data_IF_597199425956
#
_entry.id   IF_597199425956
#
_cell.length_a   1.000
_cell.length_b   1.000
_cell.length_c   1.000
_cell.angle_alpha   90.00
_cell.angle_beta   90.00
_cell.angle_gamma   90.00
#
_symmetry.space_group_name_H-M   'P 1'
#
loop_
_entity.id
_entity.type
_entity.pdbx_description
1 polymer ?
#
# COMPACT_ATOMS: atom_id res chain seq x y z
N UNK A 1 -35.99 -41.90 -14.92
CA UNK A 1 -35.71 -42.16 -13.13
C UNK A 1 -34.28 -42.56 -13.35
N UNK A 2 -33.22 -42.37 -12.33
CA UNK A 2 -31.82 -42.00 -11.55
C UNK A 2 -31.05 -42.59 -12.50
N UNK A 3 -29.83 -41.41 -12.94
CA UNK A 3 -28.70 -42.06 -12.92
C UNK A 3 -27.90 -41.47 -11.73
N UNK A 4 -27.26 -42.08 -10.98
CA UNK A 4 -26.26 -41.37 -10.41
C UNK A 4 -25.05 -40.79 -10.73
N UNK A 5 -24.60 -39.46 -10.17
CA UNK A 5 -22.86 -39.40 -10.34
C UNK A 5 -22.72 -39.11 -8.97
N UNK A 6 -21.38 -39.65 -9.32
CA UNK A 6 -20.31 -39.85 -8.33
C UNK A 6 -19.96 -38.33 -8.28
N UNK A 7 -19.87 -37.57 -7.50
CA UNK A 7 -18.87 -36.76 -6.69
C UNK A 7 -17.48 -37.13 -6.76
N UNK A 8 -16.56 -36.02 -7.73
CA UNK A 8 -15.14 -36.03 -7.40
C UNK A 8 -15.05 -34.78 -6.18
N UNK A 9 -14.42 -34.72 -5.61
CA UNK A 9 -14.04 -33.77 -4.91
C UNK A 9 -12.57 -32.89 -5.43
N UNK A 10 -12.81 -32.08 -6.20
CA UNK A 10 -12.10 -31.26 -6.74
C UNK A 10 -11.61 -30.70 -5.69
N UNK A 11 -10.24 -30.35 -4.99
CA UNK A 11 -9.51 -29.81 -4.74
C UNK A 11 -9.19 -28.57 -4.57
N UNK A 12 -10.22 -27.40 -4.72
CA UNK A 12 -9.66 -25.75 -4.91
C UNK A 12 -8.71 -25.11 -4.37
N UNK A 13 -7.67 -25.06 -4.79
CA UNK A 13 -7.24 -23.67 -4.15
C UNK A 13 -7.23 -22.38 -3.99
N UNK A 14 -7.00 -22.10 -2.36
CA UNK A 14 -7.99 -20.06 -2.73
C UNK A 14 -6.94 -19.43 -3.73
N UNK A 15 -7.31 -18.72 -4.03
CA UNK A 15 -6.73 -17.61 -5.38
C UNK A 15 -6.57 -16.27 -4.14
N UNK A 16 -5.14 -15.76 -4.19
CA UNK A 16 -4.42 -14.99 -3.46
C UNK A 16 -5.37 -13.08 -4.26
N UNK A 17 -6.40 -12.91 -3.42
CA UNK A 17 -6.74 -11.33 -3.22
C UNK A 17 -5.44 -10.70 -2.18
N UNK A 18 -4.91 -9.52 -3.33
CA UNK A 18 -3.39 -8.60 -2.90
C UNK A 18 -4.79 -7.12 -2.97
N UNK A 19 -4.36 -6.46 -1.40
CA UNK A 19 -5.25 -5.29 -1.57
C UNK A 19 -4.21 -4.73 -1.68
N UNK A 20 -4.83 -3.43 -1.86
CA UNK A 20 -4.86 -1.92 -1.34
C UNK A 20 -4.33 -1.56 0.29
N UNK A 21 -3.78 -1.35 1.00
CA UNK A 21 -2.57 -1.45 2.03
C UNK A 21 -3.36 -3.07 2.60
N UNK A 22 -2.72 -4.10 2.40
CA UNK A 22 -2.47 -5.56 2.86
C UNK A 22 -1.89 -5.59 4.02
N UNK A 23 -2.39 -5.07 5.09
CA UNK A 23 -2.03 -6.20 6.23
C UNK A 23 -2.47 -7.60 6.43
N UNK A 24 -1.20 -8.25 6.18
CA UNK A 24 -1.93 -10.20 6.29
C UNK A 24 -1.51 -10.61 7.53
N UNK A 25 -2.61 -10.52 8.51
CA UNK A 25 -2.21 -11.70 9.89
C UNK A 25 -3.19 -11.49 10.81
N UNK A 26 -4.18 -12.65 10.87
CA UNK A 26 -5.06 -12.71 11.47
C UNK A 26 -4.48 -13.30 13.04
N UNK A 27 -4.68 -12.44 14.21
CA UNK A 27 -4.19 -13.09 15.30
C UNK A 27 -5.75 -13.22 16.36
N UNK A 28 -6.20 -14.46 16.37
CA UNK A 28 -7.66 -14.11 16.91
C UNK A 28 -7.07 -14.77 18.51
N UNK A 29 -6.92 -12.94 19.16
CA UNK A 29 -6.54 -12.85 20.80
C UNK A 29 -7.04 -11.43 21.51
N UNK A 30 -7.96 -12.47 22.03
CA UNK A 30 -7.92 -10.68 22.90
C UNK A 30 -7.94 -10.89 23.94
N UNK A 31 -6.88 -9.84 23.88
CA UNK A 31 -6.17 -9.34 25.94
C UNK A 31 -6.45 -8.00 25.62
N UNK A 32 -7.07 -7.50 27.31
CA UNK A 32 -7.71 -6.53 28.02
C UNK A 32 -6.36 -5.97 28.37
N UNK A 33 -5.64 -5.22 27.72
CA UNK A 33 -4.52 -3.66 27.93
C UNK A 33 -3.36 -4.27 26.74
N UNK A 34 -3.95 -4.23 25.60
CA UNK A 34 -2.90 -3.70 24.87
C UNK A 34 -2.72 -2.43 24.44
N UNK A 35 -1.59 -1.75 24.04
CA UNK A 35 -0.67 -0.91 23.03
C UNK A 35 -1.54 -0.68 22.03
N UNK A 36 -2.08 0.36 21.28
CA UNK A 36 -2.29 0.79 20.02
C UNK A 36 -1.63 0.34 19.16
N UNK A 37 -1.76 -0.73 18.46
CA UNK A 37 -1.04 -0.92 17.41
C UNK A 37 -0.58 -0.35 16.15
N UNK A 38 -0.89 1.02 16.45
CA UNK A 38 -1.06 2.21 15.53
C UNK A 38 0.30 2.97 15.56
N UNK A 39 0.95 2.92 15.18
CA UNK A 39 2.38 4.21 15.10
C UNK A 39 2.36 5.53 14.06
N UNK A 40 2.36 6.91 14.34
CA UNK A 40 2.42 7.85 13.64
C UNK A 40 3.37 8.50 13.69
N UNK A 41 4.41 8.70 12.19
CA UNK A 41 5.36 9.51 12.29
C UNK A 41 5.52 10.63 11.28
N UNK A 42 6.23 11.54 11.37
CA UNK A 42 6.31 12.87 11.06
C UNK A 42 5.50 13.62 11.29
N UNK A 43 5.29 15.12 10.73
CA UNK A 43 3.82 15.69 10.69
C UNK A 43 4.69 17.20 9.90
N UNK A 44 4.33 18.09 8.87
CA UNK A 44 4.84 19.03 8.82
C UNK A 44 3.55 20.10 8.31
N UNK A 45 3.41 21.38 8.91
CA UNK A 45 2.18 22.25 8.72
C UNK A 45 2.93 23.67 8.36
N UNK A 46 2.80 23.80 6.99
CA UNK A 46 3.40 25.32 6.82
C UNK A 46 4.42 25.44 6.84
N UNK A 47 5.50 24.30 6.65
CA UNK A 47 6.72 24.69 7.28
C UNK A 47 7.38 24.85 8.93
N UNK A 48 6.30 24.32 9.69
CA UNK A 48 6.29 24.00 10.89
C UNK A 48 6.32 22.33 11.02
N UNK A 49 7.39 21.72 11.78
CA UNK A 49 7.07 20.49 12.50
C UNK A 49 6.37 20.44 13.41
N UNK A 50 5.20 20.97 13.74
CA UNK A 50 4.44 20.62 15.02
C UNK A 50 3.32 20.73 14.40
N UNK A 51 2.39 19.58 14.72
CA UNK A 51 1.13 19.36 14.56
C UNK A 51 0.22 20.70 14.80
N UNK A 52 -0.89 21.19 14.16
CA UNK A 52 -1.92 22.02 14.73
C UNK A 52 -2.88 21.11 15.65
N UNK A 53 -2.59 20.24 15.53
CA UNK A 53 -3.33 19.14 16.71
C UNK A 53 -2.53 17.51 17.35
N UNK A 54 -2.77 16.89 17.62
CA UNK A 54 -2.47 15.43 17.96
C UNK A 54 -2.78 14.67 17.20
N UNK A 55 -2.74 14.19 16.18
CA UNK A 55 -2.49 13.41 15.16
C UNK A 55 -2.28 11.81 15.59
N UNK A 56 -1.67 12.06 17.09
CA UNK A 56 -1.45 10.42 17.71
C UNK A 56 -2.54 10.04 18.75
N UNK A 57 -3.39 11.18 18.84
CA UNK A 57 -4.59 10.49 19.71
C UNK A 57 -5.88 9.69 18.62
N UNK A 58 -4.93 8.34 18.37
CA UNK A 58 -6.04 7.41 18.20
C UNK A 58 -7.30 6.69 18.59
N UNK A 59 -8.02 6.56 18.56
CA UNK A 59 -9.49 6.10 18.91
C UNK A 59 -9.17 5.29 20.01
N UNK A 60 -9.73 5.64 21.45
CA UNK A 60 -9.95 4.47 22.65
C UNK A 60 -11.21 4.55 22.38
N UNK A 61 -11.15 2.72 22.87
CA UNK A 61 -10.27 2.08 23.51
C UNK A 61 -9.34 1.36 22.54
N UNK A 62 -8.11 1.71 22.56
CA UNK A 62 -6.86 0.59 22.05
C UNK A 62 -6.89 0.41 20.40
N UNK A 63 -7.85 0.34 19.37
CA UNK A 63 -7.93 -0.54 18.48
C UNK A 63 -7.03 -0.97 18.12
N UNK A 64 -7.16 -2.29 17.61
CA UNK A 64 -6.33 -3.26 16.78
C UNK A 64 -6.65 -3.14 15.19
N UNK A 65 -6.26 -1.79 14.40
CA UNK A 65 -6.41 -1.86 13.39
C UNK A 65 -5.79 -2.90 12.40
N UNK A 66 -6.30 -3.30 11.53
CA UNK A 66 -5.82 -4.35 10.33
C UNK A 66 -5.83 -3.62 8.72
N UNK A 67 -6.44 -2.37 8.80
CA UNK A 67 -5.87 -1.18 7.77
C UNK A 67 -6.29 -0.05 7.97
N UNK A 68 -5.06 0.87 7.58
CA UNK A 68 -5.09 2.25 7.91
C UNK A 68 -4.85 3.06 6.67
N UNK A 69 -5.35 4.39 6.22
CA UNK A 69 -5.19 4.98 5.13
C UNK A 69 -4.91 6.69 6.21
N UNK A 70 -4.62 7.68 5.40
CA UNK A 70 -4.27 9.19 5.42
C UNK A 70 -4.63 10.07 4.56
N UNK A 71 -5.64 11.27 4.97
CA UNK A 71 -5.45 12.44 4.24
C UNK A 71 -4.85 13.51 4.51
N UNK A 72 -5.22 14.50 4.39
CA UNK A 72 -4.57 15.78 4.23
C UNK A 72 -3.84 15.72 5.89
N UNK A 73 -5.36 16.09 6.48
CA UNK A 73 -5.40 16.13 8.57
C UNK A 73 -6.19 15.38 9.21
N UNK A 74 -6.33 14.33 8.74
CA UNK A 74 -7.16 12.82 9.33
C UNK A 74 -6.57 11.52 8.94
N UNK A 75 -6.59 10.82 9.58
CA UNK A 75 -6.60 9.23 9.26
C UNK A 75 -7.73 8.16 9.42
N UNK A 76 -8.03 7.39 8.88
CA UNK A 76 -8.82 6.38 8.92
C UNK A 76 -8.43 4.78 8.93
N UNK A 77 -8.98 4.24 9.60
CA UNK A 77 -8.38 2.75 9.72
C UNK A 77 -9.89 2.01 9.96
N UNK A 78 -9.50 0.78 9.89
CA UNK A 78 -10.59 -0.80 10.40
C UNK A 78 -10.30 -1.18 10.96
N UNK A 79 -10.95 -1.68 12.17
CA UNK A 79 -10.24 -2.56 13.54
C UNK A 79 -10.68 -3.66 12.84
N UNK A 80 -10.04 -5.35 13.92
CA UNK A 80 -9.74 -6.52 13.52
C UNK A 80 -11.37 -6.98 13.41
N UNK A 81 -12.73 -6.02 14.18
CA UNK A 81 -14.18 -6.70 14.16
C UNK A 81 -14.48 -5.52 12.47
N UNK A 82 -13.80 -5.25 12.08
CA UNK A 82 -14.13 -4.44 10.55
C UNK A 82 -14.78 -3.15 10.90
N UNK A 83 -14.74 -2.40 11.84
CA UNK A 83 -15.34 -1.28 12.21
C UNK A 83 -14.51 0.05 11.57
N UNK A 84 -15.11 1.23 11.23
CA UNK A 84 -14.02 2.35 10.61
C UNK A 84 -14.13 2.99 11.62
N UNK A 85 -12.77 3.76 11.89
CA UNK A 85 -12.67 4.62 12.56
C UNK A 85 -11.99 5.84 12.23
N UNK A 86 -11.87 7.39 12.24
CA UNK A 86 -11.28 8.34 11.66
C UNK A 86 -11.18 9.27 12.74
N UNK A 87 -9.81 9.64 12.91
CA UNK A 87 -9.36 10.81 14.24
C UNK A 87 -8.41 11.69 12.69
N UNK A 88 -7.90 12.51 13.91
CA UNK A 88 -7.16 13.72 13.49
C UNK A 88 -7.66 14.93 13.90
N UNK A 89 -7.49 15.87 12.76
CA UNK A 89 -7.50 17.72 13.10
C UNK A 89 -9.13 17.58 12.89
N UNK A 90 -9.61 18.33 14.05
CA UNK A 90 -11.00 18.90 13.99
C UNK A 90 -10.43 20.68 13.23
N UNK A 91 -11.25 20.73 12.17
CA UNK A 91 -12.46 20.31 11.35
C UNK A 91 -12.51 19.47 9.95
N UNK A 92 -11.07 18.86 10.04
CA UNK A 92 -10.49 18.14 8.65
C UNK A 92 -11.37 16.88 8.94
N UNK A 93 -10.95 16.07 9.83
CA UNK A 93 -12.19 14.69 9.90
C UNK A 93 -13.68 14.88 8.94
N UNK A 94 -12.94 14.50 7.52
CA UNK A 94 -14.42 14.56 6.84
C UNK A 94 -15.75 13.85 7.17
N UNK A 95 -16.33 13.65 8.27
CA UNK A 95 -17.63 13.38 8.77
C UNK A 95 -17.63 12.61 9.57
N UNK A 96 -18.95 11.64 10.44
CA UNK A 96 -19.18 10.75 10.97
C UNK A 96 -18.51 9.48 10.36
N UNK A 97 -18.11 8.57 10.80
CA UNK A 97 -17.48 7.00 10.29
C UNK A 97 -19.18 6.35 10.00
N UNK A 98 -19.08 5.89 8.93
CA UNK A 98 -20.33 5.04 8.66
C UNK A 98 -20.89 3.70 9.24
N UNK A 99 -21.37 3.25 9.45
CA UNK A 99 -21.87 1.89 10.51
C UNK A 99 -21.81 1.16 9.66
N UNK A 100 -21.48 -0.31 10.34
CA UNK A 100 -21.26 -1.75 9.16
C UNK A 100 -19.56 -2.04 9.51
N UNK A 101 -19.65 -3.25 8.93
CA UNK A 101 -18.28 -3.93 8.62
C UNK A 101 -17.49 -2.92 7.12
N UNK A 102 -16.35 -3.69 6.97
CA UNK A 102 -15.34 -2.50 5.78
C UNK A 102 -13.95 -3.62 5.77
N UNK A 103 -14.06 -4.05 4.41
CA UNK A 103 -12.71 -4.77 4.25
C UNK A 103 -11.59 -3.90 3.56
N UNK A 104 -12.06 -2.43 3.29
CA UNK A 104 -10.71 -1.86 2.25
C UNK A 104 -10.97 0.03 2.92
N UNK A 105 -10.54 0.37 3.01
CA UNK A 105 -10.34 1.93 3.36
C UNK A 105 -9.00 2.72 2.22
N UNK A 106 -9.36 3.23 1.54
CA UNK A 106 -8.50 4.16 1.30
C UNK A 106 -8.73 5.92 1.54
N UNK A 107 -7.74 6.75 1.40
CA UNK A 107 -7.85 8.39 2.02
C UNK A 107 -7.54 9.48 0.67
N UNK A 108 -8.22 10.13 0.09
CA UNK A 108 -7.25 11.35 -0.37
C UNK A 108 -7.54 12.50 0.58
N UNK A 109 -7.38 13.87 -0.12
CA UNK A 109 -7.14 15.13 0.53
C UNK A 109 -7.91 15.34 1.52
N UNK A 110 -9.10 15.12 1.44
CA UNK A 110 -10.36 15.62 2.07
C UNK A 110 -11.63 14.84 2.24
N UNK A 111 -11.15 13.38 1.42
CA UNK A 111 -12.37 12.39 1.74
C UNK A 111 -11.72 11.03 1.55
N UNK A 112 -12.43 10.29 2.28
CA UNK A 112 -12.22 8.88 1.97
C UNK A 112 -13.31 7.29 1.07
N UNK A 113 -13.00 6.82 0.70
CA UNK A 113 -13.90 5.79 0.18
C UNK A 113 -13.50 4.21 0.93
N UNK A 114 -14.59 3.56 1.61
CA UNK A 114 -13.98 2.52 2.30
C UNK A 114 -15.19 1.69 1.75
N UNK A 115 -14.86 -0.20 1.75
CA UNK A 115 -15.48 -1.15 0.53
C UNK A 115 -16.60 -1.53 2.09
N UNK A 116 -17.75 -1.21 1.91
CA UNK A 116 -18.44 -2.33 2.84
C UNK A 116 -18.61 -3.68 2.72
N UNK A 117 -18.63 -4.50 3.43
CA UNK A 117 -18.28 -5.90 3.55
C UNK A 117 -19.71 -6.53 2.77
N UNK A 118 -19.99 -7.62 2.14
CA UNK A 118 -20.78 -8.18 1.64
C UNK A 118 -20.75 -9.92 1.54
N UNK A 119 -21.72 -10.32 1.64
CA UNK A 119 -21.74 -12.00 1.54
C UNK A 119 -20.70 -11.98 0.25
N UNK A 120 -19.97 -13.08 0.67
CA UNK A 120 -18.96 -13.19 -1.13
C UNK A 120 -17.37 -12.98 -1.05
N UNK A 121 -17.19 -11.60 0.03
CA UNK A 121 -15.83 -11.40 -0.31
C UNK A 121 -15.55 -10.09 -0.70
N UNK A 122 -16.63 -9.27 -1.23
CA UNK A 122 -16.63 -8.17 -1.97
C UNK A 122 -16.88 -6.62 -1.02
N UNK A 123 -16.47 -5.85 -1.93
CA UNK A 123 -17.76 -4.37 -1.06
C UNK A 123 -18.27 -3.70 -1.97
N UNK A 124 -18.83 -3.18 -1.53
CA UNK A 124 -19.94 -2.03 -1.86
C UNK A 124 -19.57 -0.27 -1.53
N UNK A 125 -18.73 0.26 -2.61
CA UNK A 125 -18.25 1.50 -1.97
C UNK A 125 -19.21 2.41 -1.26
N UNK A 126 -18.28 3.08 -0.34
CA UNK A 126 -19.08 3.96 0.67
C UNK A 126 -18.02 5.47 0.66
N UNK A 127 -18.48 6.27 0.25
CA UNK A 127 -18.20 7.80 0.40
C UNK A 127 -18.50 8.65 1.38
N UNK A 128 -17.16 9.44 1.82
CA UNK A 128 -17.32 10.31 3.49
C UNK A 128 -16.78 11.50 3.53
N UNK A 129 -17.06 12.56 2.84
CA UNK A 129 -16.01 14.05 2.61
C UNK A 129 -16.22 15.06 1.56
N UNK A 130 -15.68 15.40 0.92
CA UNK A 130 -15.03 16.11 0.01
C UNK A 130 -15.87 15.81 -1.04
N UNK A 131 -16.72 16.55 -2.05
CA UNK A 131 -17.12 15.87 -3.60
C UNK A 131 -17.18 17.10 -4.68
N UNK A 132 -16.37 18.13 -4.43
CA UNK A 132 -16.39 19.36 -4.86
C UNK A 132 -15.87 19.47 -6.39
N UNK A 133 -15.09 17.97 -6.52
CA UNK A 133 -14.55 17.67 -8.25
C UNK A 133 -15.10 16.28 -8.43
N UNK A 134 -16.29 15.81 -8.21
CA UNK A 134 -16.95 14.66 -8.92
C UNK A 134 -16.85 13.57 -7.95
N UNK A 135 -15.99 13.56 -6.74
CA UNK A 135 -15.56 12.08 -5.99
C UNK A 135 -16.94 11.70 -5.55
N UNK A 136 -18.29 12.51 -5.28
CA UNK A 136 -19.51 11.57 -5.18
C UNK A 136 -20.43 11.69 -6.26
N UNK A 137 -20.50 12.91 -7.39
CA UNK A 137 -21.23 12.92 -8.55
C UNK A 137 -21.16 11.71 -9.40
N UNK A 138 -20.19 11.01 -9.17
CA UNK A 138 -19.79 10.10 -10.88
C UNK A 138 -19.42 8.89 -9.87
N UNK A 139 -19.84 8.76 -8.25
CA UNK A 139 -19.62 7.80 -7.43
C UNK A 139 -20.20 6.67 -8.31
N UNK A 140 -19.62 5.46 -8.05
CA UNK A 140 -20.45 3.84 -8.15
C UNK A 140 -21.74 3.84 -7.33
N UNK A 141 -22.98 4.44 -7.42
CA UNK A 141 -23.89 4.42 -6.62
C UNK A 141 -25.04 3.42 -7.66
N UNK A 142 -23.86 2.62 -8.64
CA UNK A 142 -25.01 1.76 -9.40
C UNK A 142 -25.07 0.65 -9.45
N UNK A 143 -24.81 -0.47 -8.11
CA UNK A 143 -24.92 -1.44 -8.29
C UNK A 143 -23.21 -2.10 -8.44
N UNK A 144 -22.27 -1.73 -8.49
CA UNK A 144 -21.02 -2.27 -9.06
C UNK A 144 -20.25 -2.51 -7.30
N UNK A 145 -19.94 -3.69 -7.11
CA UNK A 145 -18.92 -4.58 -6.31
C UNK A 145 -17.14 -4.53 -6.54
N UNK A 146 -16.68 -4.15 -5.93
CA UNK A 146 -15.34 -3.80 -5.71
C UNK A 146 -14.48 -5.40 -5.46
N UNK A 147 -13.27 -5.51 -5.81
CA UNK A 147 -12.30 -6.51 -5.26
C UNK A 147 -11.27 -5.47 -4.16
N UNK A 148 -10.93 -4.52 -5.17
CA UNK A 148 -10.07 -3.26 -4.51
C UNK A 148 -10.04 -1.80 -4.67
N UNK A 149 -9.88 -0.72 -4.17
CA UNK A 149 -10.17 0.40 -4.22
C UNK A 149 -8.95 1.01 -3.75
N UNK A 150 -8.08 1.62 -4.94
CA UNK A 150 -7.47 3.01 -4.38
C UNK A 150 -7.65 4.54 -4.58
N UNK A 151 -7.25 5.24 -3.58
CA UNK A 151 -7.70 6.48 -3.27
C UNK A 151 -6.79 7.08 -3.71
N UNK A 152 -6.75 8.26 -4.17
CA UNK A 152 -5.32 9.07 -4.12
C UNK A 152 -5.93 10.88 -4.18
N UNK A 153 -5.20 11.49 -4.58
CA UNK A 153 -5.52 13.27 -3.75
C UNK A 153 -7.06 13.48 -4.25
N UNK A 154 -7.42 13.33 -5.29
CA UNK A 154 -8.56 13.62 -5.89
C UNK A 154 -9.71 12.94 -6.58
N UNK A 155 -9.19 11.59 -6.44
CA UNK A 155 -9.87 10.74 -7.50
C UNK A 155 -9.96 9.35 -6.44
N UNK A 156 -10.51 8.48 -7.03
CA UNK A 156 -10.61 7.01 -6.73
C UNK A 156 -10.67 6.14 -7.87
N UNK A 157 -9.92 4.66 -7.78
CA UNK A 157 -9.95 3.48 -8.82
C UNK A 157 -10.48 2.19 -7.93
N UNK A 158 -11.46 1.31 -8.93
CA UNK A 158 -11.25 0.55 -8.57
C UNK A 158 -11.42 -1.12 -8.70
N UNK A 159 -10.96 -2.34 -8.88
CA UNK A 159 -11.17 -2.85 -9.83
C UNK A 159 -12.81 -3.74 -9.61
N UNK A 160 -13.18 -3.87 -10.41
CA UNK A 160 -14.23 -4.72 -10.73
C UNK A 160 -14.72 -5.75 -10.61
N UNK A 161 -15.33 -6.78 -9.30
CA UNK A 161 -15.82 -7.51 -9.28
C UNK A 161 -16.77 -8.43 -10.37
N UNK A 162 -17.39 -8.26 -10.18
CA UNK A 162 -18.79 -8.81 -10.94
C UNK A 162 -19.57 -7.79 -12.10
N UNK A 163 -19.65 -8.25 -12.99
CA UNK A 163 -19.77 -7.54 -14.56
C UNK A 163 -21.39 -7.46 -13.77
N UNK A 164 -22.17 -6.19 -13.37
CA UNK A 164 -23.11 -5.39 -13.77
C UNK A 164 -23.42 -4.51 -14.73
N UNK A 165 -24.13 -4.01 -15.49
CA UNK A 165 -24.39 -2.95 -16.33
C UNK A 165 -23.32 -2.83 -17.34
N UNK A 166 -23.09 -3.96 -17.75
CA UNK A 166 -22.12 -4.01 -18.95
C UNK A 166 -20.57 -4.01 -18.81
N UNK A 167 -19.86 -3.82 -17.43
CA UNK A 167 -18.43 -3.98 -16.70
C UNK A 167 -17.93 -5.73 -16.85
N UNK A 168 -16.57 -5.66 -17.04
CA UNK A 168 -16.07 -6.82 -16.82
C UNK A 168 -15.87 -7.04 -15.64
N UNK A 169 -15.33 -8.43 -15.32
CA UNK A 169 -14.43 -8.86 -14.31
C UNK A 169 -12.79 -8.57 -14.34
N UNK A 170 -12.56 -8.00 -13.01
CA UNK A 170 -10.57 -7.33 -13.36
C UNK A 170 -10.19 -5.66 -14.20
N UNK A 171 -11.73 -5.25 -14.26
CA UNK A 171 -11.22 -3.94 -15.76
C UNK A 171 -11.66 -3.00 -14.31
N UNK A 172 -11.44 -1.86 -14.65
CA UNK A 172 -11.26 -0.46 -14.08
C UNK A 172 -12.74 0.38 -13.77
N UNK A 173 -13.29 0.76 -12.88
CA UNK A 173 -13.89 1.85 -12.52
C UNK A 173 -13.12 3.08 -12.12
N UNK A 174 -13.26 4.25 -12.42
CA UNK A 174 -12.22 5.45 -12.40
C UNK A 174 -13.44 6.79 -11.36
N UNK A 175 -13.62 7.36 -10.43
CA UNK A 175 -14.58 8.22 -10.56
C UNK A 175 -13.58 9.39 -9.88
N UNK A 176 -14.74 10.37 -9.42
CA UNK A 176 -13.59 11.59 -9.17
C UNK A 176 -12.62 12.84 -10.17
N UNK A 177 -11.95 13.23 -9.50
CA UNK A 177 -10.90 14.21 -9.72
C UNK A 177 -10.98 15.16 -10.98
N UNK A 178 -10.32 16.24 -11.52
CA UNK A 178 -10.19 17.23 -12.65
C UNK A 178 -10.36 16.43 -13.77
N UNK A 179 -10.89 16.79 -14.92
CA UNK A 179 -10.50 16.53 -16.14
C UNK A 179 -9.28 16.51 -16.64
N UNK A 180 -8.54 16.02 -16.35
CA UNK A 180 -7.18 16.22 -16.40
C UNK A 180 -6.35 14.68 -16.86
N UNK A 181 -6.68 13.72 -17.39
CA UNK A 181 -6.55 12.44 -17.74
C UNK A 181 -6.50 11.78 -16.74
N UNK A 182 -6.11 11.80 -15.65
CA UNK A 182 -6.53 10.84 -14.19
C UNK A 182 -7.45 10.13 -13.92
N UNK A 183 -8.69 10.89 -14.70
CA UNK A 183 -10.17 9.87 -14.76
C UNK A 183 -10.60 10.01 -15.95
N UNK A 184 -9.78 9.73 -17.34
CA UNK A 184 -10.17 9.49 -18.15
C UNK A 184 -9.85 8.16 -18.76
N UNK A 185 -11.09 7.58 -18.66
CA UNK A 185 -10.68 6.13 -19.72
C UNK A 185 -11.55 6.22 -21.13
N UNK A 186 -11.94 7.35 -21.31
CA UNK A 186 -13.37 7.68 -22.21
C UNK A 186 -12.92 8.30 -24.10
N UNK A 187 -11.45 8.73 -23.92
CA UNK A 187 -11.40 9.29 -24.85
C UNK A 187 -9.44 9.04 -25.00
N UNK A 188 -9.00 7.68 -25.80
CA UNK A 188 -7.97 7.77 -27.06
C UNK A 188 -6.77 8.05 -26.38
N UNK A 189 -5.40 6.92 -26.81
CA UNK A 189 -4.04 7.06 -25.60
C UNK A 189 -3.32 8.17 -25.95
N UNK A 190 -3.48 9.21 -25.65
CA UNK A 190 -2.46 10.46 -25.49
C UNK A 190 -1.86 10.54 -23.85
N UNK A 191 -2.52 9.77 -23.15
CA UNK A 191 -1.89 9.96 -21.54
C UNK A 191 -1.72 8.73 -20.70
N UNK A 192 -1.46 7.60 -21.34
CA UNK A 192 -1.10 6.95 -21.06
C UNK A 192 0.27 6.00 -21.92
N UNK A 193 1.37 5.27 -21.03
CA UNK A 193 2.48 4.91 -21.62
C UNK A 193 2.15 3.54 -22.03
N UNK A 194 1.77 2.94 -23.39
CA UNK A 194 1.56 1.49 -23.22
C UNK A 194 2.88 1.22 -24.53
N UNK A 195 3.76 0.65 -23.76
CA UNK A 195 4.32 -0.71 -24.81
C UNK A 195 4.08 -2.07 -24.53
N UNK A 196 2.97 -2.16 -25.23
CA UNK A 196 2.44 -3.77 -24.90
C UNK A 196 1.91 -4.49 -26.63
N UNK A 197 2.33 -5.36 -26.40
CA UNK A 197 1.73 -5.95 -27.81
C UNK A 197 0.81 -5.85 -28.36
N UNK A 198 0.33 -5.96 -29.59
CA UNK A 198 -1.03 -6.56 -29.96
C UNK A 198 -1.89 -7.57 -29.35
N UNK A 199 -3.15 -7.32 -29.54
CA UNK A 199 -4.29 -6.08 -29.37
C UNK A 199 -4.31 -5.25 -28.30
N UNK A 200 -3.57 -5.51 -27.40
CA UNK A 200 -3.37 -4.78 -26.01
C UNK A 200 -2.94 -3.07 -26.10
N UNK A 201 -2.28 -2.96 -27.32
CA UNK A 201 -1.79 -1.67 -27.62
C UNK A 201 -3.23 -0.54 -27.97
N UNK A 202 -4.28 -1.73 -28.50
CA UNK A 202 -5.35 -0.74 -29.13
C UNK A 202 -6.35 -0.39 -28.00
N UNK A 203 -6.26 -1.40 -27.14
CA UNK A 203 -7.38 -1.33 -25.64
C UNK A 203 -7.47 0.20 -25.13
N UNK A 204 -8.50 0.51 -24.69
CA UNK A 204 -8.57 1.80 -23.66
C UNK A 204 -8.60 1.23 -22.46
N UNK A 205 -7.69 2.02 -21.54
CA UNK A 205 -7.12 1.60 -20.20
C UNK A 205 -8.27 0.70 -19.73
N UNK A 206 -9.32 1.35 -19.10
CA UNK A 206 -10.74 0.87 -18.57
C UNK A 206 -11.09 -0.75 -19.25
N UNK A 207 -10.51 -1.04 -20.43
CA UNK A 207 -10.83 -2.41 -21.08
C UNK A 207 -9.46 -3.58 -20.59
N UNK A 208 -8.78 -2.73 -20.16
CA UNK A 208 -7.60 -3.98 -19.55
C UNK A 208 -8.08 -3.99 -18.01
N UNK A 209 -7.32 -5.39 -17.69
CA UNK A 209 -7.61 -6.28 -16.91
C UNK A 209 -6.35 -5.81 -15.72
N UNK A 210 -6.69 -5.80 -14.33
CA UNK A 210 -5.85 -5.45 -13.65
C UNK A 210 -5.95 -6.19 -12.28
N UNK A 211 -4.98 -6.83 -11.68
CA UNK A 211 -4.71 -7.45 -10.73
C UNK A 211 -4.10 -6.62 -9.41
N UNK A 212 -3.91 -5.29 -9.42
CA UNK A 212 -3.57 -4.50 -8.66
C UNK A 212 -3.54 -2.89 -9.44
N UNK A 213 -4.20 -1.92 -8.43
CA UNK A 213 -4.15 -0.72 -9.15
C UNK A 213 -4.10 0.63 -7.81
N UNK A 214 -3.36 1.70 -8.13
CA UNK A 214 -3.00 2.87 -7.23
C UNK A 214 -3.29 4.08 -8.01
N UNK A 215 -4.06 5.06 -6.72
CA UNK A 215 -4.44 6.46 -7.31
C UNK A 215 -3.16 7.55 -6.76
N UNK A 216 -2.64 8.16 -7.68
CA UNK A 216 -1.71 9.11 -7.06
C UNK A 216 -2.31 10.26 -7.26
N UNK A 217 -1.60 11.78 -6.75
CA UNK A 217 -1.97 12.96 -6.81
C UNK A 217 -3.04 13.55 -8.13
N UNK A 218 -2.23 13.60 -9.13
CA UNK A 218 -2.85 13.64 -11.01
C UNK A 218 -2.50 12.71 -11.39
N UNK A 219 -2.04 11.36 -11.20
CA UNK A 219 -1.20 9.78 -11.79
C UNK A 219 -2.39 8.89 -11.78
N UNK A 220 -2.00 7.74 -11.98
CA UNK A 220 -2.87 6.35 -11.59
C UNK A 220 -2.07 5.17 -12.38
N UNK A 221 -1.80 4.03 -11.91
CA UNK A 221 -0.99 3.01 -12.09
C UNK A 221 -1.62 1.75 -11.96
N UNK A 222 -1.26 0.43 -12.10
CA UNK A 222 -1.95 -0.89 -12.49
C UNK A 222 -1.23 -1.65 -13.20
N UNK A 223 -1.83 -2.87 -12.40
CA UNK A 223 -0.85 -4.16 -13.03
C UNK A 223 -1.41 -5.18 -13.79
N UNK A 224 -1.27 -4.91 -14.84
CA UNK A 224 -2.00 -6.30 -15.52
C UNK A 224 -2.17 -8.10 -15.23
N UNK A 225 -3.75 -8.10 -15.50
CA UNK A 225 -3.76 -9.27 -15.28
C UNK A 225 -4.09 -10.01 -16.17
N UNK A 226 -3.67 -10.94 -16.94
CA UNK A 226 -3.55 -12.16 -18.18
C UNK A 226 -2.71 -13.22 -17.74
N UNK A 227 -3.40 -14.37 -17.01
CA UNK A 227 -2.04 -15.54 -16.73
C UNK A 227 -2.38 -16.39 -17.78
N UNK A 228 -3.10 -16.64 -18.61
CA UNK A 228 -2.90 -16.67 -20.09
C UNK A 228 -1.99 -16.22 -20.82
N UNK A 229 -1.63 -15.06 -20.53
CA UNK A 229 -0.65 -14.33 -21.99
C UNK A 229 0.41 -14.17 -20.93
N UNK A 230 1.69 -14.34 -20.68
CA UNK A 230 2.86 -13.96 -19.89
C UNK A 230 3.16 -12.63 -20.81
N UNK A 231 3.12 -12.35 -21.60
CA UNK A 231 3.70 -11.26 -22.67
C UNK A 231 3.12 -10.22 -22.09
N UNK A 232 2.05 -10.00 -21.41
CA UNK A 232 1.58 -9.13 -20.14
C UNK A 232 1.24 -9.14 -19.17
N UNK A 233 1.17 -10.26 -18.49
CA UNK A 233 0.36 -10.61 -17.46
C UNK A 233 1.74 -9.72 -16.39
N UNK A 234 1.77 -9.12 -15.36
CA UNK A 234 2.54 -8.66 -14.68
C UNK A 234 3.00 -7.61 -15.07
N UNK A 235 2.79 -6.74 -16.17
CA UNK A 235 2.99 -5.29 -16.31
C UNK A 235 2.23 -4.07 -15.72
N UNK A 236 3.84 -3.18 -15.86
CA UNK A 236 2.81 -1.66 -14.85
C UNK A 236 2.38 -0.99 -16.20
N UNK A 237 1.88 -0.39 -16.02
CA UNK A 237 0.99 0.65 -16.73
C UNK A 237 0.33 1.73 -15.38
N UNK A 238 0.92 3.32 -16.52
CA UNK A 238 0.81 4.17 -15.92
C UNK A 238 0.55 5.61 -16.40
N UNK A 239 -0.42 6.12 -16.33
CA UNK A 239 -1.63 7.16 -16.49
C UNK A 239 -2.07 8.28 -15.79
N UNK A 240 -2.72 9.46 -17.08
CA UNK A 240 -2.87 10.28 -16.18
C UNK A 240 -1.95 11.64 -16.43
N UNK A 241 -2.07 12.97 -16.10
CA UNK A 241 -1.41 14.10 -16.52
C UNK A 241 -0.21 14.42 -16.38
N UNK A 242 0.76 14.44 -17.80
CA UNK A 242 2.24 14.79 -17.82
C UNK A 242 2.19 16.21 -18.30
N UNK A 243 0.93 17.37 -17.84
CA UNK A 243 1.35 18.29 -18.61
C UNK A 243 1.01 19.71 -18.01
N UNK A 244 0.19 19.13 -16.76
CA UNK A 244 0.37 20.63 -15.49
C UNK A 244 1.56 20.67 -14.83
N UNK A 245 2.38 21.83 -15.08
CA UNK A 245 3.65 22.56 -14.11
C UNK A 245 4.40 21.19 -13.79
N UNK A 246 5.22 21.14 -14.84
CA UNK A 246 6.55 20.17 -14.66
C UNK A 246 6.16 18.87 -13.88
N UNK A 247 5.46 18.04 -14.57
CA UNK A 247 6.07 16.73 -14.33
C UNK A 247 5.27 15.74 -15.57
N UNK A 248 6.17 14.72 -15.76
CA UNK A 248 6.38 13.93 -17.02
C UNK A 248 6.01 12.45 -16.46
N UNK A 249 5.57 12.60 -15.04
CA UNK A 249 5.51 10.34 -14.66
C UNK A 249 5.24 9.50 -15.35
N UNK A 250 4.01 9.60 -15.98
CA UNK A 250 3.78 8.88 -17.43
C UNK A 250 4.71 8.35 -18.20
N UNK A 251 5.68 9.66 -18.72
CA UNK A 251 6.64 9.11 -19.46
C UNK A 251 8.07 8.45 -18.65
N UNK A 252 8.14 8.88 -17.25
CA UNK A 252 9.58 7.83 -16.73
C UNK A 252 8.87 6.70 -16.25
N UNK A 253 7.60 6.28 -16.25
CA UNK A 253 7.61 4.93 -15.73
C UNK A 253 8.47 3.80 -16.68
N UNK A 254 8.87 2.72 -15.79
CA UNK A 254 9.50 1.84 -16.36
C UNK A 254 8.83 1.43 -17.54
N UNK A 255 9.39 0.56 -18.64
CA UNK A 255 9.20 0.66 -20.10
C UNK A 255 9.35 -1.00 -20.52
N UNK A 256 10.17 -1.28 -19.87
CA UNK A 256 11.02 -2.54 -20.54
C UNK A 256 9.80 -3.65 -20.10
N UNK A 257 9.96 -4.39 -21.48
CA UNK A 257 8.93 -5.46 -21.32
C UNK A 257 9.18 -6.67 -20.81
N UNK A 258 10.03 -6.95 -19.97
CA UNK A 258 10.59 -7.95 -19.63
C UNK A 258 10.41 -8.36 -17.89
N UNK A 259 10.28 -7.22 -17.60
CA UNK A 259 9.88 -6.71 -16.13
C UNK A 259 8.74 -6.92 -15.82
N UNK A 260 8.50 -7.58 -14.51
CA UNK A 260 7.47 -7.74 -13.92
C UNK A 260 7.15 -7.14 -12.53
N UNK A 261 5.84 -7.23 -12.23
CA UNK A 261 5.51 -6.39 -11.29
C UNK A 261 4.45 -6.84 -9.93
N UNK A 262 4.68 -6.93 -8.50
CA UNK A 262 3.47 -6.79 -7.54
C UNK A 262 2.70 -6.07 -7.26
N UNK A 263 3.88 -4.87 -7.01
CA UNK A 263 3.30 -3.63 -6.41
C UNK A 263 3.38 -2.23 -6.89
N UNK A 264 2.78 -1.32 -6.85
CA UNK A 264 3.63 0.04 -7.48
C UNK A 264 2.81 1.07 -6.37
N UNK A 265 3.26 1.98 -5.84
CA UNK A 265 3.25 2.96 -5.20
C UNK A 265 3.30 4.33 -6.03
N UNK A 266 2.45 5.17 -6.06
CA UNK A 266 2.43 6.68 -6.31
C UNK A 266 2.59 7.56 -5.12
N UNK A 267 3.42 8.85 -5.51
CA UNK A 267 3.42 10.09 -5.32
C UNK A 267 2.90 11.27 -6.26
N UNK A 268 3.22 12.33 -5.73
CA UNK A 268 2.63 13.43 -6.24
C UNK A 268 3.40 13.73 -7.44
N UNK A 269 4.94 13.21 -7.26
CA UNK A 269 5.45 13.21 -8.77
C UNK A 269 6.97 12.71 -8.47
N UNK A 270 6.35 11.25 -7.98
CA UNK A 270 7.37 10.29 -8.18
C UNK A 270 6.78 8.63 -7.96
N UNK A 271 6.80 7.63 -8.24
CA UNK A 271 6.59 6.02 -8.46
C UNK A 271 7.50 5.70 -8.09
N UNK A 272 7.45 4.29 -7.37
CA UNK A 272 7.88 3.00 -7.28
C UNK A 272 7.24 1.78 -7.26
N UNK A 273 8.08 0.65 -8.04
CA UNK A 273 7.24 -0.12 -7.83
C UNK A 273 8.19 -1.56 -7.46
N UNK A 274 7.33 -1.91 -7.23
CA UNK A 274 7.83 -3.88 -6.30
C UNK A 274 8.61 -4.87 -7.70
N UNK A 275 9.36 -4.95 -7.97
CA UNK A 275 9.21 -5.82 -8.65
C UNK A 275 8.89 -7.61 -8.69
N UNK A 276 8.24 -8.18 -9.51
CA UNK A 276 8.37 -9.54 -9.16
C UNK A 276 9.41 -10.58 -10.09
N UNK A 277 9.84 -11.33 -9.80
CA UNK A 277 10.54 -12.37 -10.41
C UNK A 277 9.80 -12.63 -11.45
N UNK A 278 10.25 -12.82 -12.72
CA UNK A 278 10.12 -13.38 -14.11
C UNK A 278 11.07 -13.91 -14.77
N UNK A 279 10.73 -14.96 -15.95
CA UNK A 279 11.86 -15.71 -16.49
C UNK A 279 13.17 -14.91 -17.15
N UNK A 280 13.08 -13.51 -17.67
CA UNK A 280 14.12 -12.40 -17.92
C UNK A 280 14.90 -12.71 -16.69
N UNK A 281 14.42 -12.47 -15.05
CA UNK A 281 14.74 -11.63 -14.47
C UNK A 281 14.33 -12.63 -12.60
N UNK A 282 14.98 -13.92 -12.45
CA UNK A 282 14.63 -14.73 -11.30
C UNK A 282 14.87 -13.83 -10.42
N UNK A 283 15.97 -13.12 -9.85
CA UNK A 283 16.33 -12.62 -8.86
C UNK A 283 15.58 -11.71 -8.72
N UNK A 284 14.69 -11.04 -9.32
CA UNK A 284 14.57 -9.47 -9.04
C UNK A 284 12.90 -9.38 -7.98
N UNK A 285 12.35 -10.51 -7.44
CA UNK A 285 11.82 -10.43 -6.78
C UNK A 285 11.48 -9.47 -5.18
N UNK A 286 10.89 -8.47 -5.21
CA UNK A 286 10.71 -7.78 -4.49
C UNK A 286 11.58 -6.66 -4.66
N UNK A 287 12.42 -6.27 -5.08
CA UNK A 287 13.41 -5.01 -5.77
C UNK A 287 12.42 -4.08 -6.27
N UNK A 288 12.63 -2.84 -5.14
CA UNK A 288 12.10 -1.61 -5.69
C UNK A 288 13.05 -1.21 -7.07
N UNK A 289 12.03 -0.09 -7.64
CA UNK A 289 12.23 0.44 -8.91
C UNK A 289 11.81 1.84 -8.85
N UNK A 290 12.02 2.44 -8.09
CA UNK A 290 11.61 4.23 -8.29
C UNK A 290 11.88 4.86 -9.46
N UNK A 291 11.04 5.56 -9.79
CA UNK A 291 10.89 6.82 -11.12
C UNK A 291 10.12 7.98 -10.61
N UNK A 292 10.84 9.12 -11.36
CA UNK A 292 10.67 10.16 -10.81
C UNK A 292 10.42 11.13 -12.17
N UNK A 293 9.81 11.96 -12.32
CA UNK A 293 9.25 13.14 -13.50
C UNK A 293 10.79 14.05 -14.11
N UNK A 294 11.05 13.70 -15.61
CA UNK A 294 12.64 13.65 -15.50
C UNK A 294 13.15 14.69 -15.35
N UNK A 295 14.52 14.78 -14.28
CA UNK A 295 15.19 15.56 -13.89
C UNK A 295 15.16 16.35 -12.76
N UNK A 296 13.42 15.84 -12.39
CA UNK A 296 13.30 16.33 -11.08
C UNK A 296 13.42 15.21 -9.97
N UNK A 297 14.05 15.61 -8.93
CA UNK A 297 14.90 14.94 -7.61
C UNK A 297 15.24 15.56 -7.41
N UNK A 298 14.83 16.96 -6.53
CA UNK A 298 15.41 17.29 -5.70
C UNK A 298 15.43 16.98 -4.34
N UNK A 299 14.88 16.03 -3.77
CA UNK A 299 14.56 15.45 -2.18
C UNK A 299 15.25 13.53 -2.56
N UNK A 300 15.47 13.03 -3.70
CA UNK A 300 16.75 11.82 -3.81
C UNK A 300 15.50 10.22 -3.43
N UNK A 301 14.63 11.17 -4.51
CA UNK A 301 13.25 9.77 -4.45
C UNK A 301 14.29 8.73 -5.04
N UNK A 302 14.70 8.66 -6.14
CA UNK A 302 15.67 7.68 -6.96
C UNK A 302 16.59 6.72 -5.86
N UNK A 303 16.82 7.11 -5.00
CA UNK A 303 17.75 6.62 -3.93
C UNK A 303 16.81 5.66 -2.67
N UNK A 304 16.25 4.89 -3.43
CA UNK A 304 15.81 3.40 -2.94
C UNK A 304 16.54 3.00 -1.93
N UNK A 305 16.21 2.30 -0.81
CA UNK A 305 17.04 1.29 0.26
C UNK A 305 16.92 -0.08 -0.25
N UNK A 306 19.00 -0.83 -0.56
CA UNK A 306 18.44 -1.56 -0.61
C UNK A 306 18.04 -2.73 -0.43
N UNK A 307 17.64 -3.84 -0.86
CA UNK A 307 16.75 -5.00 -0.05
C UNK A 307 15.45 -5.44 -0.70
N UNK A 308 15.05 -6.51 -0.41
CA UNK A 308 13.53 -7.19 -0.82
C UNK A 308 12.47 -6.43 0.19
N UNK A 309 11.00 -6.12 -0.71
CA UNK A 309 10.31 -5.44 -0.09
C UNK A 309 8.86 -5.91 -0.02
N UNK A 310 7.88 -6.02 0.55
CA UNK A 310 6.40 -7.10 0.20
C UNK A 310 5.63 -5.33 0.18
N UNK A 311 5.68 -4.15 0.43
CA UNK A 311 4.83 -3.32 0.20
C UNK A 311 5.73 -1.79 0.20
N UNK A 312 5.31 -0.87 -0.17
CA UNK A 312 5.83 0.53 -0.84
C UNK A 312 4.28 1.41 -0.70
N UNK A 313 4.92 2.53 0.16
CA UNK A 313 4.08 3.35 -0.56
C UNK A 313 4.90 4.68 -0.65
N UNK A 314 3.91 6.15 -1.38
CA UNK A 314 4.43 7.05 -1.83
C UNK A 314 3.98 8.19 -1.59
N UNK A 315 4.81 9.51 -0.81
CA UNK A 315 3.54 10.51 -0.03
C UNK A 315 4.20 11.75 -1.46
N UNK A 316 3.72 12.96 -0.15
CA UNK A 316 3.77 14.37 -1.22
C UNK A 316 5.75 14.59 -1.53
N UNK A 317 6.72 14.00 -0.84
CA UNK A 317 7.85 14.14 -0.97
C UNK A 317 8.54 13.16 -0.49
N UNK A 318 8.20 12.11 0.26
CA UNK A 318 8.85 11.14 0.88
C UNK A 318 8.13 9.82 0.30
N UNK A 319 9.15 8.59 1.10
CA UNK A 319 8.29 7.44 0.43
C UNK A 319 8.59 6.31 1.59
N UNK A 320 7.76 5.46 1.71
CA UNK A 320 8.07 4.43 2.51
C UNK A 320 8.00 3.01 2.19
N UNK A 321 8.95 1.69 2.66
CA UNK A 321 8.51 0.67 2.31
C UNK A 321 8.65 -0.54 3.74
N UNK A 322 8.02 -1.12 3.44
CA UNK A 322 8.16 -2.56 4.33
C UNK A 322 9.12 -3.32 3.63
N UNK A 323 10.14 -4.01 4.34
CA UNK A 323 10.72 -5.14 4.40
C UNK A 323 10.16 -6.76 4.15
N UNK A 324 10.70 -7.11 3.42
CA UNK A 324 10.12 -8.72 3.73
C UNK A 324 10.53 -9.59 5.04
N UNK A 325 11.31 -8.77 5.78
CA UNK A 325 12.00 -8.67 7.17
C UNK A 325 10.49 -7.76 7.76
N UNK A 326 10.05 -6.91 7.97
CA UNK A 326 8.62 -6.28 8.26
C UNK A 326 9.35 -5.00 9.06
N UNK A 327 10.65 -4.60 8.58
CA UNK A 327 11.08 -3.29 8.79
C UNK A 327 10.70 -2.49 7.98
N UNK A 328 10.40 -1.18 8.65
CA UNK A 328 10.12 -0.22 7.75
C UNK A 328 11.51 0.62 7.57
N UNK A 329 11.44 1.34 6.42
CA UNK A 329 12.68 2.01 5.30
C UNK A 329 11.92 3.29 4.90
N UNK A 330 12.43 4.42 4.60
CA UNK A 330 12.14 5.80 4.54
C UNK A 330 13.22 6.33 3.89
N UNK A 331 12.56 7.09 3.04
CA UNK A 331 13.81 7.92 2.36
C UNK A 331 13.16 9.10 1.49
N UNK A 332 14.11 9.66 0.55
CA UNK A 332 13.46 11.15 -0.04
C UNK A 332 13.45 12.48 0.92
N UNK A 333 12.77 13.53 1.13
CA UNK A 333 12.42 14.37 1.54
C UNK A 333 12.65 14.24 3.07
N UNK A 334 13.68 14.74 3.87
CA UNK A 334 14.20 14.42 5.39
C UNK A 334 14.11 15.58 6.06
N UNK A 335 12.79 16.71 5.80
CA UNK A 335 12.77 18.08 6.59
C UNK A 335 12.27 17.81 7.65
N UNK A 336 11.09 17.71 8.44
CA UNK A 336 10.33 17.28 9.32
C UNK A 336 9.67 15.82 9.74
N UNK A 337 10.89 15.40 9.11
CA UNK A 337 10.60 14.32 8.66
C UNK A 337 11.83 13.27 8.98
N UNK A 338 12.87 14.17 9.82
CA UNK A 338 14.53 13.64 10.15
C UNK A 338 14.74 12.36 11.01
N UNK A 339 13.20 12.46 11.74
CA UNK A 339 12.92 11.06 12.64
C UNK A 339 13.62 9.71 11.93
N UNK A 340 14.55 9.13 12.41
CA UNK A 340 14.49 8.01 11.64
C UNK A 340 13.25 6.87 11.97
N UNK A 341 12.81 5.80 11.11
CA UNK A 341 12.22 5.54 10.73
C UNK A 341 12.14 3.97 12.08
N UNK A 342 10.86 4.00 12.80
CA UNK A 342 11.01 3.34 13.96
C UNK A 342 11.85 2.54 14.07
N UNK A 343 12.61 1.88 15.00
CA UNK A 343 13.31 0.76 15.14
C UNK A 343 12.26 -0.42 15.06
N UNK A 344 12.57 -1.16 14.45
CA UNK A 344 11.84 -2.64 14.68
C UNK A 344 11.37 -3.58 13.69
N UNK A 345 11.02 -4.96 13.85
CA UNK A 345 10.91 -5.91 12.50
C UNK A 345 9.06 -6.38 12.73
N UNK A 346 7.87 -5.32 13.23
CA UNK A 346 6.75 -5.85 13.20
C UNK A 346 5.81 -4.73 12.72
N UNK A 347 6.57 -4.10 11.34
CA UNK A 347 5.23 -3.61 10.91
C UNK A 347 4.60 -4.65 9.75
N UNK A 348 3.11 -4.30 9.52
CA UNK A 348 2.31 -5.01 8.88
C UNK A 348 2.01 -4.56 7.84
N UNK A 349 1.49 -2.81 7.95
CA UNK A 349 1.07 -2.01 6.90
C UNK A 349 1.61 -0.88 6.94
N UNK A 350 1.22 -0.01 6.14
CA UNK A 350 1.43 0.99 6.46
C UNK A 350 0.75 2.23 5.61
N UNK A 351 0.00 3.53 5.75
CA UNK A 351 -0.96 4.54 5.15
C UNK A 351 -0.07 5.54 4.90
N UNK A 352 -0.29 6.10 3.29
CA UNK A 352 0.44 7.43 3.64
C UNK A 352 -0.69 8.05 2.78
N UNK A 353 -1.06 9.29 3.00
CA UNK A 353 -1.56 10.31 2.28
C UNK A 353 -1.13 11.19 1.40
N UNK A 354 -1.35 11.32 0.62
CA UNK A 354 -0.84 11.96 -0.78
C UNK A 354 -0.05 13.38 -0.62
N UNK A 355 -1.42 14.56 0.04
CA UNK A 355 -1.08 15.40 0.70
C UNK A 355 -0.64 15.62 2.34
N UNK A 356 -0.37 14.39 3.03
CA UNK A 356 0.16 13.97 4.22
C UNK A 356 1.44 13.99 4.29
N UNK A 357 2.12 15.03 5.13
CA UNK A 357 3.42 15.12 5.89
C UNK A 357 3.74 14.32 6.71
N UNK A 358 2.49 12.79 6.92
CA UNK A 358 2.69 12.23 8.05
C UNK A 358 2.76 10.96 7.38
N UNK A 359 2.75 9.93 8.11
CA UNK A 359 2.79 8.49 7.95
C UNK A 359 1.75 7.81 9.39
N UNK A 360 1.40 7.11 9.15
CA UNK A 360 0.81 6.02 9.81
C UNK A 360 1.13 4.56 9.41
N UNK A 361 1.51 3.76 10.61
CA UNK A 361 1.71 2.40 10.34
C UNK A 361 0.71 1.28 11.29
N UNK A 362 0.66 0.31 10.71
CA UNK A 362 0.27 -0.68 11.58
C UNK A 362 1.24 -1.65 12.15
N UNK A 363 1.64 -1.92 13.78
CA UNK A 363 2.57 -2.97 14.09
C UNK A 363 1.62 -4.09 14.14
N UNK A 364 2.30 -5.34 13.75
CA UNK A 364 1.85 -6.64 14.64
C UNK A 364 1.88 -6.80 15.85
N UNK A 365 0.96 -6.72 17.17
CA UNK A 365 0.82 -6.86 18.05
C UNK A 365 1.51 -8.41 18.34
N UNK A 366 2.53 -8.49 18.66
CA UNK A 366 3.35 -9.98 18.87
C UNK A 366 4.68 -9.93 18.13
N UNK A 367 5.30 -9.17 17.56
CA UNK A 367 6.47 -8.90 16.69
C UNK A 367 7.52 -8.80 17.75
N UNK A 368 8.77 -9.35 17.27
CA UNK A 368 9.96 -8.90 18.60
C UNK A 368 11.25 -9.11 17.51
N UNK A 369 12.06 -7.61 17.54
CA UNK A 369 13.13 -7.90 16.64
C UNK A 369 14.27 -9.01 16.89
N UNK A 370 13.91 -9.42 18.02
CA UNK A 370 14.77 -10.65 18.73
C UNK A 370 14.20 -11.73 17.99
N UNK A 371 13.11 -12.21 17.70
CA UNK A 371 12.68 -13.10 17.10
C UNK A 371 12.52 -13.23 15.47
N UNK A 372 14.15 -13.44 15.35
CA UNK A 372 14.79 -13.20 13.43
C UNK A 372 14.23 -14.66 12.70
N UNK A 373 13.54 -15.59 13.55
CA UNK A 373 13.83 -16.97 13.11
C UNK A 373 12.18 -16.99 12.14
N UNK A 374 11.24 -15.97 13.32
CA UNK A 374 9.76 -16.21 12.95
C UNK A 374 9.19 -17.07 13.46
N UNK A 375 9.88 -17.73 15.04
CA UNK A 375 9.02 -18.56 16.24
C UNK A 375 7.75 -18.55 16.48
N UNK A 376 7.14 -19.44 16.51
CA UNK A 376 5.72 -18.96 16.81
C UNK A 376 4.98 -20.04 18.18
N UNK A 377 6.19 -20.40 18.56
CA UNK A 377 5.78 -21.62 20.06
C UNK A 377 6.86 -20.98 20.61
N UNK A 378 6.52 -21.13 22.11
CA UNK A 378 7.10 -21.16 23.46
C UNK A 378 8.44 -21.94 23.41
N UNK A 379 9.53 -21.73 23.68
CA UNK A 379 9.82 -19.72 23.65
C UNK A 379 9.83 -19.37 22.72
N UNK A 380 9.48 -18.32 22.51
CA UNK A 380 9.52 -17.53 20.89
C UNK A 380 10.90 -16.87 20.46
N UNK A 381 12.03 -16.61 21.69
CA UNK A 381 13.12 -16.49 21.44
C UNK A 381 13.81 -17.97 21.98
N UNK A 382 14.86 -18.06 21.06
CA UNK A 382 15.94 -19.54 21.05
C UNK A 382 17.10 -19.18 20.78
N UNK A 383 18.17 -19.67 21.26
CA UNK A 383 19.32 -19.96 20.12
C UNK A 383 19.07 -19.70 18.55
N UNK A 384 18.27 -20.29 18.00
CA UNK A 384 17.58 -20.26 16.64
C UNK A 384 17.83 -18.55 16.20
N UNK A 385 17.33 -17.85 16.92
CA UNK A 385 17.30 -16.41 16.72
C UNK A 385 18.60 -15.58 16.27
N UNK A 386 19.72 -16.09 17.15
CA UNK A 386 20.99 -15.65 17.28
C UNK A 386 21.80 -16.40 16.03
N UNK A 387 21.90 -17.49 15.58
CA UNK A 387 21.87 -18.30 14.58
C UNK A 387 21.25 -17.49 13.05
N UNK A 388 19.77 -16.81 13.22
CA UNK A 388 19.38 -16.55 12.38
C UNK A 388 20.18 -15.00 11.87
N UNK A 389 20.08 -14.37 13.07
CA UNK A 389 20.97 -12.75 13.11
C UNK A 389 22.28 -13.50 12.14
N UNK A 390 22.80 -14.40 12.89
CA UNK A 390 24.66 -14.21 12.36
C UNK A 390 24.90 -14.34 11.12
N UNK A 391 23.83 -15.46 10.77
CA UNK A 391 23.35 -15.66 9.05
C UNK A 391 23.50 -14.63 8.61
N UNK A 392 22.35 -13.31 8.88
CA UNK A 392 21.82 -12.48 7.85
C UNK A 392 22.85 -11.52 8.23
N UNK A 393 23.55 -11.10 9.53
CA UNK A 393 25.13 -10.73 9.19
C UNK A 393 26.51 -10.96 8.77
N UNK A 394 26.62 -12.31 8.18
CA UNK A 394 27.03 -12.80 7.72
C UNK A 394 27.39 -12.85 5.83
N UNK A 395 25.64 -12.71 5.47
CA UNK A 395 25.36 -12.06 4.62
C UNK A 395 24.99 -10.76 3.65
N UNK A 396 25.39 -9.98 4.93
CA UNK A 396 25.23 -8.64 4.93
C UNK A 396 24.27 -8.20 4.25
N UNK A 397 23.25 -8.77 5.09
CA UNK A 397 21.69 -8.65 5.05
C UNK A 397 21.54 -7.05 5.67
N UNK A 398 20.89 -6.09 5.30
CA UNK A 398 20.58 -4.94 5.72
C UNK A 398 19.33 -5.43 7.34
N UNK A 399 18.56 -6.56 7.43
CA UNK A 399 18.06 -7.00 8.37
C UNK A 399 19.16 -7.05 10.09
N UNK A 400 20.37 -6.88 9.77
CA UNK A 400 21.45 -7.36 10.79
C UNK A 400 21.99 -5.64 11.10
N UNK A 401 21.40 -4.52 10.79
CA UNK A 401 21.73 -3.42 10.80
C UNK A 401 20.98 -3.17 11.97
N UNK A 402 20.68 -3.37 12.79
CA UNK A 402 19.72 -3.08 14.28
C UNK A 402 20.03 -1.96 15.23
N UNK A 403 21.14 -1.75 14.98
CA UNK A 403 21.28 0.44 16.00
C UNK A 403 20.56 0.90 14.65
N UNK A 404 20.84 0.70 12.61
CA UNK A 404 20.14 1.63 11.82
C UNK A 404 21.20 2.49 11.44
N UNK A 405 22.53 2.59 11.16
CA UNK A 405 23.31 3.76 11.49
C UNK A 405 24.26 3.29 9.70
N UNK A 406 23.78 2.41 9.76
CA UNK A 406 24.12 2.24 7.94
C UNK A 406 25.62 1.39 8.02
N UNK A 407 25.70 0.02 7.72
CA UNK A 407 27.14 -0.87 7.99
C UNK A 407 27.09 -1.81 9.19
N UNK A 408 27.48 -3.29 8.47
CA UNK A 408 27.23 -3.75 9.69
C UNK A 408 28.88 -4.23 10.25
N UNK A 409 28.43 -3.84 11.48
CA UNK A 409 29.45 -3.79 12.60
C UNK A 409 29.55 -4.82 13.93
N UNK A 410 30.51 -4.48 15.21
CA UNK A 410 29.64 -5.06 16.45
C UNK A 410 28.91 -4.65 17.17
N UNK A 411 28.36 -3.34 16.72
CA UNK A 411 27.38 -2.94 17.48
C UNK A 411 26.52 -3.02 17.26
N UNK A 412 25.97 -3.84 15.69
CA UNK A 412 24.92 -4.44 15.74
C UNK A 412 24.61 -5.89 16.68
N UNK A 413 25.45 -6.18 16.95
CA UNK A 413 25.45 -7.64 17.58
C UNK A 413 25.13 -7.14 18.84
N UNK A 414 25.85 -6.36 19.53
CA UNK A 414 25.21 -5.88 20.64
C UNK A 414 23.94 -4.78 20.84
N UNK A 415 23.28 -4.66 19.91
CA UNK A 415 22.06 -3.93 19.96
C UNK A 415 21.21 -5.32 19.96
N UNK A 416 21.20 -6.55 18.93
CA UNK A 416 20.71 -7.26 19.14
C UNK A 416 20.46 -7.96 20.23
N UNK A 417 21.66 -8.72 20.68
CA UNK A 417 21.70 -8.77 22.14
C UNK A 417 21.04 -8.53 23.46
N UNK A 418 20.91 -7.04 23.49
CA UNK A 418 20.04 -6.16 24.48
C UNK A 418 18.77 -6.41 23.95
N UNK A 419 18.43 -6.43 22.70
CA UNK A 419 16.98 -6.63 22.10
C UNK A 419 16.27 -8.00 22.49
N UNK A 420 17.41 -9.01 22.60
CA UNK A 420 17.21 -10.40 23.12
C UNK A 420 17.00 -10.31 23.94
N UNK A 421 17.93 -10.26 24.98
CA UNK A 421 17.53 -10.18 26.64
C UNK A 421 16.55 -9.29 27.20
N UNK A 422 15.90 -8.12 26.20
CA UNK A 422 15.07 -7.58 26.62
C UNK A 422 13.83 -8.54 26.43
N UNK A 423 13.41 -9.48 25.58
CA UNK A 423 12.54 -10.26 24.99
C UNK A 423 11.41 -9.56 24.55
N UNK A 424 10.59 -10.48 23.77
CA UNK A 424 9.39 -9.38 23.45
C UNK A 424 8.45 -8.31 23.90
N UNK A 425 8.71 -7.66 24.81
CA UNK A 425 7.88 -6.53 24.99
C UNK A 425 9.07 -5.45 25.73
N UNK A 426 9.23 -4.08 25.61
CA UNK A 426 9.41 -3.15 26.00
C UNK A 426 9.20 -1.70 24.79
#
# INVERSE_FOLDING_TARGET
MHRTHRGGIGTRRPGSSLRSALALGVLCGSAAGQTPNVVVMGGNWGGSCVAPCDMRAVPVPNYQFSIVASGDRFAVGIDADGFLHAWGCNPHIPGPTPGGTFSHVGAGEQFYVALRSSPGGFGVPVHVGDTSLGQRTDFPDTGYTFKSISVGEYHAIGIIKEAENGATEDTLYVWGGFPVGQTCPHTQPAHARFNLPAPYNQMPVYQLKFKFVEAGAYNSAGILHYPDDPSVDGRLIVWGNDDLINGRLVSAAPSNPDRRYKFVALGHRHGIAIRAASAAYPGDDGLLEPFTDAGFDPYNHLQAPPGRFKSVMGGYAHSVAISVYNQVHKWSWNGCMADPPPSGNNFASVGLGESSHFTVAITQGGSCYANCDGSTSPPMLSSNDFICFANAFAANDPYADCDGVGGLTANDYQSFANKFANGCGM
#
